data_IF_365908657925
#
_entry.id   IF_365908657925
#
_cell.length_a   1.000
_cell.length_b   1.000
_cell.length_c   1.000
_cell.angle_alpha   90.00
_cell.angle_beta   90.00
_cell.angle_gamma   90.00
#
_symmetry.space_group_name_H-M   'P 1'
#
loop_
_entity.id
_entity.type
_entity.pdbx_description
1 polymer ?
#
# COMPACT_ATOMS: atom_id res chain seq x y z
N UNK A 1 10.32 -44.60 5.08
CA UNK A 1 8.86 -44.71 4.57
C UNK A 1 8.16 -43.58 4.87
N UNK A 2 7.50 -42.97 4.26
CA UNK A 2 6.91 -41.32 4.68
C UNK A 2 5.98 -41.51 5.64
N UNK A 3 6.41 -40.80 6.65
CA UNK A 3 5.62 -40.97 8.24
C UNK A 3 4.30 -40.29 7.97
N UNK A 4 2.83 -40.65 8.36
CA UNK A 4 1.89 -40.60 8.33
C UNK A 4 1.87 -39.07 8.91
N UNK A 5 1.53 -38.32 7.83
CA UNK A 5 1.07 -36.66 8.30
C UNK A 5 0.27 -36.26 9.78
N UNK A 6 0.71 -35.90 10.58
CA UNK A 6 0.18 -35.23 11.64
C UNK A 6 -1.70 -34.79 11.00
N UNK A 7 -2.62 -35.24 11.96
CA UNK A 7 -3.78 -34.52 12.16
C UNK A 7 -3.90 -33.22 12.61
N UNK A 8 -4.40 -32.64 11.55
CA UNK A 8 -4.69 -30.98 11.51
C UNK A 8 -5.69 -30.41 12.44
N UNK A 9 -7.02 -31.29 11.73
CA UNK A 9 -8.49 -31.03 11.97
C UNK A 9 -8.63 -30.26 13.45
N UNK A 10 -9.10 -29.24 13.29
CA UNK A 10 -9.52 -28.39 14.43
C UNK A 10 -8.73 -27.24 14.59
N UNK A 11 -7.37 -27.32 14.23
CA UNK A 11 -6.64 -26.03 14.43
C UNK A 11 -6.71 -24.94 14.12
N UNK A 12 -6.61 -24.05 14.12
CA UNK A 12 -6.39 -22.54 13.82
C UNK A 12 -5.21 -21.80 13.82
N UNK A 13 -5.41 -21.42 12.52
CA UNK A 13 -3.74 -20.41 12.05
C UNK A 13 -4.30 -19.02 11.80
N UNK A 14 -4.17 -18.15 12.47
CA UNK A 14 -4.86 -16.47 11.98
C UNK A 14 -5.99 -16.80 12.37
N UNK A 15 -7.21 -16.78 10.93
CA UNK A 15 -8.12 -16.52 10.75
C UNK A 15 -8.85 -18.21 10.21
N UNK A 16 -7.95 -19.01 9.79
CA UNK A 16 -8.36 -20.08 9.53
C UNK A 16 -8.23 -21.00 10.43
N UNK A 17 -9.52 -22.44 10.46
CA UNK A 17 -9.66 -23.18 10.69
C UNK A 17 -9.67 -24.15 9.58
N UNK A 18 -8.83 -25.53 10.18
CA UNK A 18 -8.39 -26.60 9.38
C UNK A 18 -10.29 -27.46 9.78
N UNK A 19 -10.40 -27.86 8.67
CA UNK A 19 -11.92 -28.86 8.52
C UNK A 19 -11.50 -29.98 8.40
N UNK A 20 -10.77 -30.03 6.97
CA UNK A 20 -10.84 -31.74 6.98
C UNK A 20 -9.19 -31.87 6.14
N UNK A 21 -8.56 -32.94 6.35
CA UNK A 21 -7.67 -33.16 5.10
C UNK A 21 -7.37 -33.16 3.47
N UNK A 22 -7.29 -32.86 2.74
CA UNK A 22 -7.08 -32.90 0.84
C UNK A 22 -6.06 -34.15 0.93
N UNK A 23 -6.90 -34.65 -0.17
CA UNK A 23 -5.95 -35.38 -1.03
C UNK A 23 -4.91 -35.57 -2.32
N UNK A 24 -4.71 -33.98 -1.85
CA UNK A 24 -3.45 -33.49 -2.22
C UNK A 24 -2.43 -33.59 -1.28
N UNK A 25 -1.34 -33.32 -2.28
CA UNK A 25 -0.15 -33.19 -1.69
C UNK A 25 0.68 -32.66 -2.29
N UNK A 26 1.79 -31.68 -1.63
CA UNK A 26 2.51 -31.16 -2.71
C UNK A 26 3.96 -31.86 -3.00
N UNK A 27 4.38 -31.69 -4.13
CA UNK A 27 5.17 -32.74 -4.62
C UNK A 27 6.89 -32.37 -3.97
N UNK A 28 6.86 -32.07 -2.56
CA UNK A 28 7.74 -32.64 -1.66
C UNK A 28 6.93 -33.47 -0.63
N UNK A 29 5.59 -33.93 -0.78
CA UNK A 29 4.99 -35.08 0.37
C UNK A 29 4.08 -34.57 1.28
N UNK A 30 3.98 -32.81 1.43
CA UNK A 30 2.96 -32.32 2.30
C UNK A 30 1.72 -32.75 1.89
N UNK A 31 0.62 -33.08 2.84
CA UNK A 31 -0.27 -32.91 2.96
C UNK A 31 -1.33 -31.43 2.36
N UNK A 32 -2.39 -31.30 1.70
CA UNK A 32 -3.10 -30.32 1.69
C UNK A 32 -4.02 -30.15 2.98
N UNK A 33 -4.30 -29.49 3.53
CA UNK A 33 -5.62 -29.34 4.64
C UNK A 33 -6.45 -28.17 3.99
N UNK A 34 -8.06 -28.37 4.05
CA UNK A 34 -9.31 -27.27 3.60
C UNK A 34 -9.34 -26.61 5.15
N UNK A 35 -9.20 -25.51 5.11
CA UNK A 35 -9.66 -24.99 6.02
C UNK A 35 -10.81 -23.73 5.73
N UNK A 36 -11.54 -23.70 6.77
CA UNK A 36 -12.23 -22.69 7.03
C UNK A 36 -11.78 -21.15 7.37
N UNK A 37 -11.96 -19.76 6.43
CA UNK A 37 -11.48 -18.86 7.19
C UNK A 37 -13.19 -18.27 7.88
N UNK A 38 -12.36 -17.40 9.08
CA UNK A 38 -13.47 -16.86 9.59
C UNK A 38 -14.67 -16.16 9.08
N UNK A 39 -14.09 -15.42 7.87
CA UNK A 39 -15.39 -14.87 7.11
C UNK A 39 -16.50 -15.47 6.43
N UNK A 40 -16.29 -17.32 6.47
CA UNK A 40 -17.25 -18.28 6.08
C UNK A 40 -16.25 -18.84 4.79
N UNK A 41 -15.59 -18.50 4.04
CA UNK A 41 -14.64 -18.67 2.41
C UNK A 41 -13.52 -19.70 3.15
N UNK A 42 -13.79 -20.90 2.21
CA UNK A 42 -12.57 -21.89 2.49
C UNK A 42 -11.38 -21.65 1.40
N UNK A 43 -10.35 -21.99 1.86
CA UNK A 43 -9.02 -22.58 1.35
C UNK A 43 -8.41 -23.47 1.63
N UNK A 44 -8.19 -23.98 0.42
CA UNK A 44 -6.78 -24.79 0.56
C UNK A 44 -5.60 -24.80 0.87
N UNK A 45 -5.19 -25.62 2.04
CA UNK A 45 -3.90 -24.93 2.22
C UNK A 45 -2.68 -25.64 2.53
N UNK A 46 -1.25 -26.05 2.37
CA UNK A 46 -0.28 -27.19 1.99
C UNK A 46 0.27 -27.04 3.54
N UNK A 47 0.31 -27.94 4.37
CA UNK A 47 1.17 -27.86 5.81
C UNK A 47 1.95 -27.54 6.58
N UNK A 48 3.07 -27.00 5.36
CA UNK A 48 3.94 -26.12 5.70
C UNK A 48 3.93 -24.64 5.76
N UNK A 49 2.79 -24.58 5.51
CA UNK A 49 2.55 -22.71 5.67
C UNK A 49 1.54 -22.83 6.44
N UNK A 50 1.03 -23.62 7.06
CA UNK A 50 0.24 -23.83 8.36
C UNK A 50 1.03 -23.82 9.63
N UNK A 51 1.38 -22.36 10.37
CA UNK A 51 2.50 -22.42 11.15
C UNK A 51 2.58 -21.41 12.34
N UNK A 52 2.49 -21.19 13.25
CA UNK A 52 2.11 -20.06 14.48
C UNK A 52 3.38 -19.46 15.12
N UNK A 53 4.79 -20.17 13.93
CA UNK A 53 5.87 -19.26 13.82
C UNK A 53 5.47 -18.41 12.61
N UNK A 54 5.73 -16.81 12.67
CA UNK A 54 5.61 -15.98 11.95
C UNK A 54 7.13 -15.43 11.49
N UNK A 55 8.27 -15.45 12.16
CA UNK A 55 9.54 -15.42 11.88
C UNK A 55 10.26 -16.39 10.82
N UNK A 56 9.17 -17.14 10.67
CA UNK A 56 9.82 -18.28 9.24
C UNK A 56 10.14 -17.64 7.97
N UNK A 57 11.38 -18.09 7.12
CA UNK A 57 11.75 -17.62 6.19
C UNK A 57 10.16 -17.77 5.02
N UNK A 58 9.68 -18.92 5.00
CA UNK A 58 8.36 -19.72 4.05
C UNK A 58 7.54 -18.25 4.54
N UNK A 59 6.35 -18.02 3.70
CA UNK A 59 5.34 -17.06 3.95
C UNK A 59 4.52 -18.44 4.19
N UNK A 60 4.04 -17.61 5.52
CA UNK A 60 2.62 -18.75 5.92
C UNK A 60 1.47 -18.41 5.88
N UNK A 61 0.24 -19.21 5.57
CA UNK A 61 -1.21 -18.89 5.64
C UNK A 61 -1.63 -18.92 6.74
N UNK A 62 -2.88 -17.31 7.08
CA UNK A 62 -3.71 -17.45 8.12
C UNK A 62 -5.03 -16.73 7.94
N UNK A 63 -5.41 -16.81 5.80
CA UNK A 63 -6.41 -15.99 6.31
C UNK A 63 -6.83 -17.04 4.85
N UNK A 64 -7.71 -16.64 4.14
CA UNK A 64 -8.52 -17.37 3.12
C UNK A 64 -7.86 -15.84 1.99
N UNK A 65 -8.23 -16.33 0.41
CA UNK A 65 -7.65 -15.53 -0.67
C UNK A 65 -8.23 -13.96 -0.54
N UNK A 66 -8.95 -14.12 -0.15
CA UNK A 66 -10.09 -12.43 -0.29
C UNK A 66 -9.27 -11.76 0.68
N UNK A 67 -9.71 -12.12 2.23
CA UNK A 67 -9.00 -11.30 3.53
C UNK A 67 -7.74 -11.46 3.31
N UNK A 68 -7.07 -12.25 2.83
CA UNK A 68 -5.54 -11.85 2.73
C UNK A 68 -5.07 -10.81 1.42
N UNK A 69 -6.47 -10.41 1.10
CA UNK A 69 -6.26 -9.17 -0.41
C UNK A 69 -6.50 -8.14 0.58
N UNK A 70 -7.45 -8.56 1.17
CA UNK A 70 -8.20 -6.94 1.87
C UNK A 70 -7.09 -5.90 3.03
N UNK A 71 -6.51 -7.38 3.51
CA UNK A 71 -5.79 -7.25 4.22
C UNK A 71 -4.28 -5.84 3.83
N UNK A 72 -4.00 -6.92 2.70
CA UNK A 72 -2.92 -6.06 1.90
C UNK A 72 -3.28 -4.58 1.55
N UNK A 73 -4.76 -4.67 1.52
CA UNK A 73 -4.98 -3.35 0.59
C UNK A 73 -5.20 -2.54 1.82
N UNK A 74 -5.49 -3.05 2.92
CA UNK A 74 -5.79 -2.17 4.19
C UNK A 74 -4.20 -1.75 5.12
N UNK A 75 -3.68 -2.26 4.46
CA UNK A 75 -2.35 -2.14 4.86
C UNK A 75 -1.23 -0.94 4.23
N UNK A 76 -1.73 -1.24 2.38
CA UNK A 76 -1.11 -0.43 1.55
C UNK A 76 -2.02 1.31 1.75
N UNK A 77 -3.23 1.24 1.88
CA UNK A 77 -3.82 2.31 1.95
C UNK A 77 -3.38 2.96 3.39
N UNK A 78 -3.39 2.21 4.53
CA UNK A 78 -2.39 2.97 5.50
C UNK A 78 -1.64 3.62 5.57
N UNK A 79 -0.77 2.76 4.78
CA UNK A 79 0.60 3.44 4.75
C UNK A 79 0.81 4.28 3.54
N UNK A 80 -0.11 4.33 2.47
CA UNK A 80 -0.01 5.78 1.50
C UNK A 80 -0.89 7.28 2.88
N UNK A 81 -1.70 7.00 3.18
CA UNK A 81 -2.05 7.96 4.22
C UNK A 81 -1.19 8.48 5.26
N UNK A 82 -0.15 7.89 5.85
CA UNK A 82 1.30 8.16 6.55
C UNK A 82 1.55 8.94 5.31
N UNK A 83 1.92 8.49 4.84
CA UNK A 83 3.30 9.14 3.83
C UNK A 83 2.63 10.45 2.97
N UNK A 84 1.31 10.70 2.97
CA UNK A 84 0.49 11.60 2.26
C UNK A 84 0.57 12.83 3.58
N UNK A 85 0.31 12.50 4.98
CA UNK A 85 0.42 13.20 5.95
C UNK A 85 1.69 14.13 5.85
N UNK A 86 2.81 12.92 5.70
CA UNK A 86 4.26 13.65 5.96
C UNK A 86 4.73 14.62 4.85
N UNK A 87 3.94 14.44 3.67
CA UNK A 87 4.18 15.40 2.48
C UNK A 87 3.38 16.98 2.14
N UNK A 88 2.28 16.26 3.10
CA UNK A 88 1.66 17.85 3.39
C UNK A 88 2.30 18.45 3.89
N UNK A 89 2.62 18.14 5.16
CA UNK A 89 3.87 18.80 6.26
C UNK A 89 5.25 19.64 5.82
N UNK A 90 5.73 18.70 4.96
CA UNK A 90 6.84 19.19 3.93
C UNK A 90 6.67 20.50 3.25
N UNK A 91 5.40 20.08 3.01
CA UNK A 91 4.94 21.04 1.75
C UNK A 91 4.33 22.37 2.25
N UNK A 92 3.88 22.64 3.50
CA UNK A 92 3.76 23.36 4.14
C UNK A 92 4.78 24.52 5.05
N UNK A 93 5.99 23.41 5.41
CA UNK A 93 7.13 23.90 5.50
C UNK A 93 7.98 24.83 4.46
N UNK A 94 7.63 23.76 3.15
CA UNK A 94 8.64 24.52 2.25
C UNK A 94 7.91 25.69 1.71
N UNK A 95 6.65 25.65 1.44
CA UNK A 95 5.87 27.01 1.65
C UNK A 95 6.06 27.97 2.27
N UNK A 96 6.47 27.91 3.05
CA UNK A 96 6.58 28.78 4.25
C UNK A 96 7.83 29.61 4.27
N UNK A 97 9.00 29.23 3.75
CA UNK A 97 10.05 29.21 3.34
C UNK A 97 9.92 30.70 1.48
N UNK A 98 8.77 30.01 1.13
CA UNK A 98 8.31 31.17 -0.01
C UNK A 98 7.57 31.89 -0.48
N UNK A 99 7.13 32.41 1.09
CA UNK A 99 6.27 33.71 0.93
C UNK A 99 6.67 34.98 0.62
N UNK A 100 6.03 35.43 -0.18
CA UNK A 100 6.89 36.43 -0.87
C UNK A 100 7.84 36.65 -1.88
N UNK A 101 8.12 35.35 -1.83
CA UNK A 101 8.90 35.02 -3.09
C UNK A 101 8.45 34.10 -4.40
N UNK A 102 7.07 33.73 -4.36
CA UNK A 102 6.48 32.68 -4.87
C UNK A 102 4.47 33.56 -4.95
N UNK A 103 4.35 33.85 -6.24
CA UNK A 103 2.63 34.49 -5.87
C UNK A 103 1.86 33.66 -5.25
N UNK A 104 1.29 34.32 -4.58
CA UNK A 104 0.26 34.36 -3.51
C UNK A 104 -0.83 33.28 -4.05
N UNK A 105 -1.58 33.38 -5.13
CA UNK A 105 -2.23 32.08 -5.34
C UNK A 105 -1.46 30.84 -5.79
N UNK A 106 -0.47 30.58 -5.65
CA UNK A 106 0.11 29.26 -5.90
C UNK A 106 0.05 28.85 -4.23
N UNK A 107 0.36 29.43 -3.30
CA UNK A 107 0.30 29.38 -1.78
C UNK A 107 -1.23 28.78 -1.50
N UNK A 108 -1.92 29.24 -2.26
CA UNK A 108 -3.50 28.81 -2.10
C UNK A 108 -3.95 27.57 -3.20
N UNK A 109 -3.21 26.96 -3.21
CA UNK A 109 -3.16 25.57 -4.35
C UNK A 109 -3.18 24.29 -3.41
N UNK A 110 -3.56 23.25 -3.74
CA UNK A 110 -3.30 22.09 -2.72
C UNK A 110 -1.64 21.66 -2.50
N UNK A 111 -1.16 21.01 -1.76
CA UNK A 111 -0.44 20.91 -1.02
C UNK A 111 0.51 20.00 -1.61
N UNK A 112 -0.17 18.97 -2.59
CA UNK A 112 0.04 17.61 -3.00
C UNK A 112 -0.75 17.50 -4.16
N UNK A 113 -0.37 16.43 -4.82
CA UNK A 113 -1.08 15.44 -6.01
C UNK A 113 -2.36 14.94 -5.18
N UNK A 114 -2.23 14.23 -3.90
CA UNK A 114 -3.37 13.40 -3.52
C UNK A 114 -4.20 14.33 -2.92
N UNK A 115 -3.61 15.52 -2.44
CA UNK A 115 -4.39 16.73 -1.97
C UNK A 115 -5.62 17.47 -3.07
N UNK A 116 -4.83 17.49 -4.06
CA UNK A 116 -5.50 18.24 -5.48
C UNK A 116 -6.71 17.30 -5.91
N UNK A 117 -6.07 15.92 -5.83
CA UNK A 117 -7.40 14.99 -6.39
C UNK A 117 -8.45 14.76 -5.16
N UNK A 118 -8.62 14.73 -4.01
CA UNK A 118 -9.39 15.11 -2.86
C UNK A 118 -10.49 16.64 -2.84
N UNK A 119 -9.56 17.26 -3.39
CA UNK A 119 -10.49 18.59 -3.73
C UNK A 119 -10.74 18.49 -5.13
N UNK A 120 -10.92 18.35 -5.96
CA UNK A 120 -11.46 17.96 -7.68
C UNK A 120 -10.38 18.68 -8.63
N UNK A 121 -9.45 19.24 -7.64
CA UNK A 121 -8.45 20.32 -9.04
C UNK A 121 -7.49 19.31 -9.34
N UNK A 122 -6.80 20.50 -10.75
CA UNK A 122 -5.92 19.44 -11.36
C UNK A 122 -4.62 20.12 -11.50
N UNK A 123 -4.65 21.22 -10.42
CA UNK A 123 -3.10 22.11 -9.77
C UNK A 123 -2.62 21.88 -8.54
N UNK A 124 -1.47 21.24 -8.46
CA UNK A 124 -1.19 21.58 -6.99
C UNK A 124 0.67 22.52 -6.84
N UNK A 125 1.65 22.55 -5.78
CA UNK A 125 2.35 23.50 -5.52
C UNK A 125 2.90 22.64 -4.18
N UNK A 126 4.00 21.61 -4.26
CA UNK A 126 4.45 21.42 -3.31
C UNK A 126 5.83 22.57 -2.70
N UNK A 127 6.03 23.50 -3.43
CA UNK A 127 7.33 24.29 -3.19
C UNK A 127 8.70 23.65 -3.41
N UNK A 128 8.40 22.57 -4.30
CA UNK A 128 9.86 22.05 -4.57
C UNK A 128 10.36 22.09 -6.50
N UNK A 129 11.37 22.95 -6.44
CA UNK A 129 12.11 22.60 -7.84
C UNK A 129 11.95 20.98 -8.57
N UNK A 130 11.70 21.40 -9.90
CA UNK A 130 11.15 20.61 -10.88
C UNK A 130 13.02 19.86 -11.20
N UNK A 131 13.06 18.49 -11.98
CA UNK A 131 14.42 18.23 -12.38
C UNK A 131 14.69 18.73 -13.41
N UNK A 132 14.33 19.84 -13.89
CA UNK A 132 15.20 21.06 -14.67
C UNK A 132 15.65 22.52 -13.66
N UNK A 133 14.78 22.74 -12.35
CA UNK A 133 15.29 23.05 -11.77
C UNK A 133 14.17 24.96 -11.53
N UNK A 134 13.32 24.34 -12.53
CA UNK A 134 11.75 25.19 -12.08
C UNK A 134 11.09 25.57 -11.10
N UNK A 135 10.64 26.55 -10.54
CA UNK A 135 9.77 26.13 -9.18
C UNK A 135 8.38 27.01 -10.07
N UNK A 136 7.49 26.10 -9.94
CA UNK A 136 5.96 26.75 -10.31
C UNK A 136 4.92 25.12 -9.82
N UNK A 137 3.49 25.52 -9.73
CA UNK A 137 3.10 24.34 -9.86
C UNK A 137 3.02 23.16 -10.78
N UNK A 138 2.26 22.48 -10.37
CA UNK A 138 2.59 21.06 -11.06
C UNK A 138 1.04 20.74 -11.26
N UNK A 139 0.70 19.81 -12.79
CA UNK A 139 -0.24 19.26 -12.87
C UNK A 139 -0.26 17.62 -12.55
N UNK A 140 -1.49 17.48 -11.97
CA UNK A 140 -1.56 15.82 -11.43
C UNK A 140 -1.30 14.63 -12.96
N UNK A 141 -0.20 14.37 -12.72
CA UNK A 141 0.25 13.20 -13.72
C UNK A 141 0.87 13.95 -14.84
N UNK A 142 1.04 15.59 -14.77
CA UNK A 142 2.18 15.98 -15.28
C UNK A 142 3.48 16.78 -15.19
N UNK A 143 3.76 17.48 -15.82
CA UNK A 143 5.02 17.87 -15.02
C UNK A 143 4.81 19.32 -14.32
N UNK A 144 5.56 20.20 -14.34
CA UNK A 144 5.65 21.74 -13.73
C UNK A 144 4.91 22.40 -15.04
N UNK A 145 4.38 23.66 -14.29
CA UNK A 145 3.57 24.17 -15.30
C UNK A 145 4.62 24.75 -16.21
N UNK A 146 5.82 25.24 -15.82
CA UNK A 146 6.96 25.74 -16.87
C UNK A 146 7.48 25.32 -17.49
N UNK A 147 8.28 23.45 -17.79
CA UNK A 147 7.97 22.60 -17.95
C UNK A 147 7.28 22.59 -19.33
N UNK A 148 5.79 22.60 -18.92
CA UNK A 148 5.24 22.64 -19.97
C UNK A 148 4.78 23.84 -20.76
N UNK A 149 5.45 24.96 -20.63
CA UNK A 149 4.95 26.30 -21.19
C UNK A 149 3.99 27.07 -21.06
N UNK A 150 3.41 26.67 -20.10
CA UNK A 150 2.22 27.48 -19.42
C UNK A 150 2.42 28.48 -17.99
N UNK A 151 3.34 28.84 -17.48
CA UNK A 151 3.58 29.88 -16.90
C UNK A 151 5.36 30.35 -16.76
N UNK A 152 5.91 31.32 -16.60
CA UNK A 152 6.94 31.54 -16.12
C UNK A 152 7.42 31.04 -14.44
N UNK A 153 8.40 30.12 -14.69
CA UNK A 153 9.21 30.00 -13.63
C UNK A 153 9.58 31.11 -12.10
N UNK A 154 8.62 31.04 -11.54
CA UNK A 154 9.02 31.71 -10.16
C UNK A 154 10.62 32.26 -10.06
N UNK A 155 11.15 33.58 -9.83
CA UNK A 155 12.63 33.93 -10.26
C UNK A 155 13.00 33.62 -8.36
N UNK A 156 14.13 32.89 -8.06
CA UNK A 156 14.06 32.54 -6.20
C UNK A 156 14.79 33.98 -6.25
#
# INVERSE_FOLDING_TARGET
MPSKPRNRVGEVYGKLTVVCASERRTKSGNAYWWCRCSCGQDREVPGDKLSHNSARKKPIVTACLDCSREFQVEGVCAKNDREERERRIDALERRSLLMGVVPDGWLTLPLTDAHARELGQVLFFRGTYCLRGHLAPYRINGGCLTCSGQKPSAAV
#
